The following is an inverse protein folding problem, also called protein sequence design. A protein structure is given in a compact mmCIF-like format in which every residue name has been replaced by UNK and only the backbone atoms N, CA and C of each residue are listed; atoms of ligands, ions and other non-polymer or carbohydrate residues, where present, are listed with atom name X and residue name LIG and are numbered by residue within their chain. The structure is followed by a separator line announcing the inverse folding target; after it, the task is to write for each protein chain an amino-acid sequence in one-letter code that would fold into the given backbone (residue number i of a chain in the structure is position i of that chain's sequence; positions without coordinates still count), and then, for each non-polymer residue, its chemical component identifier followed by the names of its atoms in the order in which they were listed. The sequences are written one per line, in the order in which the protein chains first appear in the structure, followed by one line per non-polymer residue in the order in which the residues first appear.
data_IF_614715892515
#
_entry.id   IF_614715892515
#
_cell.length_a   1.000
_cell.length_b   1.000
_cell.length_c   1.000
_cell.angle_alpha   90.00
_cell.angle_beta   90.00
_cell.angle_gamma   90.00
#
_symmetry.space_group_name_H-M   'P 1'
#
loop_
_entity.id
_entity.type
_entity.pdbx_description
1 polymer ?
#
# COMPACT_ATOMS: atom_id res chain seq x y z
N UNK A 1 4.57 24.70 34.12
CA UNK A 1 3.83 22.91 33.18
C UNK A 1 5.18 22.68 32.36
N UNK A 2 5.21 21.04 32.80
CA UNK A 2 6.24 20.24 32.27
C UNK A 2 6.16 20.05 30.88
N UNK A 3 7.19 20.31 30.28
CA UNK A 3 7.59 20.13 29.16
C UNK A 3 7.49 18.24 28.67
N UNK A 4 7.05 17.52 28.77
CA UNK A 4 7.02 16.15 28.14
C UNK A 4 8.09 15.78 27.28
N UNK A 5 9.18 16.11 27.33
CA UNK A 5 10.38 15.99 26.14
C UNK A 5 10.18 14.35 26.63
N UNK A 6 9.03 13.66 25.83
CA UNK A 6 9.08 12.67 25.24
C UNK A 6 10.27 12.45 24.91
N UNK A 7 11.56 11.21 25.55
CA UNK A 7 13.03 10.78 24.56
C UNK A 7 12.44 9.83 23.68
N UNK A 8 12.01 10.34 22.36
CA UNK A 8 11.53 9.66 21.70
C UNK A 8 12.56 8.48 20.84
N UNK A 9 12.68 7.14 21.37
CA UNK A 9 13.54 6.95 20.62
C UNK A 9 13.51 6.79 18.79
N UNK A 10 14.81 7.56 18.97
CA UNK A 10 14.52 7.66 16.93
C UNK A 10 14.14 6.30 16.15
N UNK A 11 14.67 5.46 16.41
CA UNK A 11 14.08 3.95 15.68
C UNK A 11 12.52 3.54 15.89
N UNK A 12 12.07 4.01 16.78
CA UNK A 12 10.88 3.50 17.68
C UNK A 12 9.54 4.41 16.78
N UNK A 13 10.41 5.92 16.64
CA UNK A 13 9.02 6.03 15.72
C UNK A 13 9.24 5.88 14.35
N UNK A 14 10.52 5.88 13.79
CA UNK A 14 10.83 5.64 12.62
C UNK A 14 10.12 4.65 12.33
N UNK A 15 10.52 3.18 12.95
CA UNK A 15 9.44 1.85 12.42
C UNK A 15 8.03 2.21 12.47
N UNK A 16 7.43 3.01 13.82
CA UNK A 16 6.48 3.16 13.82
C UNK A 16 5.70 4.29 12.42
N UNK A 17 6.19 5.01 11.81
CA UNK A 17 5.88 5.85 11.15
C UNK A 17 5.99 4.85 9.76
N UNK A 18 6.62 3.74 9.26
CA UNK A 18 7.17 3.61 8.49
C UNK A 18 6.03 2.17 8.51
N UNK A 19 5.70 1.33 9.26
CA UNK A 19 4.23 0.32 9.99
C UNK A 19 3.32 1.45 8.99
N UNK A 20 2.92 2.38 9.76
CA UNK A 20 1.85 3.22 9.35
C UNK A 20 1.85 3.32 8.14
N UNK A 21 2.89 3.44 7.08
CA UNK A 21 2.64 4.15 5.96
C UNK A 21 2.77 3.04 4.79
N UNK A 22 3.51 2.12 5.16
CA UNK A 22 3.91 0.90 3.95
C UNK A 22 2.63 -0.17 3.98
N UNK A 23 2.24 -0.78 5.45
CA UNK A 23 1.34 -1.42 5.79
C UNK A 23 0.06 -1.09 5.80
N UNK A 24 -0.18 -0.30 6.70
CA UNK A 24 -1.53 0.08 6.89
C UNK A 24 -2.12 1.72 6.13
N UNK A 25 -1.22 2.05 4.88
CA UNK A 25 -1.09 2.81 4.00
C UNK A 25 -2.01 4.40 4.54
N UNK A 26 -1.55 4.40 5.57
CA UNK A 26 -1.95 5.74 6.25
C UNK A 26 -1.99 6.63 5.84
N UNK A 27 -2.04 8.12 5.67
CA UNK A 27 -1.82 9.66 5.52
C UNK A 27 -1.49 9.92 6.64
N UNK A 28 -0.25 11.15 6.47
CA UNK A 28 0.38 11.43 7.31
C UNK A 28 -0.38 12.36 8.29
N UNK A 29 -1.93 12.68 7.91
CA UNK A 29 -2.58 13.59 8.43
C UNK A 29 -3.48 12.67 9.64
N UNK A 30 -3.82 11.13 9.23
CA UNK A 30 -4.26 9.90 10.26
C UNK A 30 -3.49 9.46 10.96
N UNK A 31 -2.33 9.76 10.64
CA UNK A 31 -1.02 9.25 11.67
C UNK A 31 -0.82 10.15 12.57
N UNK A 32 -1.32 11.64 12.22
CA UNK A 32 -1.38 12.84 13.32
C UNK A 32 -2.49 12.66 14.38
N UNK A 33 -3.35 12.32 13.46
CA UNK A 33 -5.03 12.01 14.75
C UNK A 33 -4.65 10.93 15.41
N UNK A 34 -3.49 9.64 15.09
CA UNK A 34 -3.76 8.65 16.21
C UNK A 34 -2.21 9.05 17.08
N UNK A 35 -1.31 9.92 16.69
CA UNK A 35 -0.82 9.97 18.04
C UNK A 35 -0.76 11.98 18.82
N UNK A 36 -1.89 12.54 18.24
CA UNK A 36 -2.23 13.96 18.40
C UNK A 36 -1.05 14.69 18.12
N UNK A 37 -0.48 14.89 17.40
CA UNK A 37 0.89 15.93 16.79
C UNK A 37 -0.48 16.65 15.72
N UNK A 38 0.62 17.72 15.24
CA UNK A 38 0.73 18.46 13.69
C UNK A 38 0.48 17.55 12.82
N UNK A 39 0.10 17.75 11.86
CA UNK A 39 0.77 16.83 10.59
C UNK A 39 1.74 17.12 10.17
N UNK A 40 2.61 18.66 10.03
CA UNK A 40 3.53 18.78 9.88
C UNK A 40 4.93 17.77 10.44
N UNK A 41 4.54 17.93 11.79
CA UNK A 41 5.43 16.85 12.43
C UNK A 41 5.59 15.65 11.69
N UNK A 42 4.25 15.19 11.74
CA UNK A 42 4.86 13.83 10.90
C UNK A 42 5.16 13.65 9.17
N UNK A 43 4.79 14.68 8.89
CA UNK A 43 5.55 15.09 7.84
C UNK A 43 7.01 14.98 7.42
N UNK A 44 7.22 16.25 8.84
CA UNK A 44 9.32 16.17 9.33
C UNK A 44 9.64 15.17 9.49
N UNK A 45 8.92 14.23 10.05
CA UNK A 45 9.57 12.85 10.64
C UNK A 45 9.86 12.12 9.08
N UNK A 46 8.57 11.89 8.23
CA UNK A 46 8.72 10.62 7.46
C UNK A 46 9.66 11.25 6.15
N UNK A 47 9.79 12.15 6.03
CA UNK A 47 11.49 12.97 5.18
C UNK A 47 12.52 12.50 5.64
N UNK A 48 12.78 12.88 7.15
CA UNK A 48 13.62 12.90 8.38
C UNK A 48 14.34 11.78 7.53
N UNK A 49 13.38 10.35 8.02
CA UNK A 49 13.35 8.87 7.80
C UNK A 49 13.34 8.37 6.23
N UNK A 50 13.50 9.55 4.96
CA UNK A 50 13.47 9.04 3.56
C UNK A 50 12.07 8.20 3.43
N UNK A 51 10.90 8.17 4.02
CA UNK A 51 9.59 7.37 3.79
C UNK A 51 9.16 7.99 2.96
N UNK A 52 8.41 7.45 2.09
CA UNK A 52 7.62 7.89 1.05
C UNK A 52 5.90 8.13 1.67
N UNK A 53 5.72 9.05 1.31
CA UNK A 53 3.78 9.10 1.54
C UNK A 53 3.33 7.85 1.11
N UNK A 54 2.26 7.40 1.41
CA UNK A 54 1.32 6.50 1.33
C UNK A 54 1.12 6.31 0.23
N UNK A 55 1.28 5.24 -0.66
CA UNK A 55 0.55 5.30 -2.17
C UNK A 55 -0.63 5.57 -2.36
N UNK A 56 -1.38 6.79 -2.80
CA UNK A 56 -2.49 7.08 -2.91
C UNK A 56 -3.52 5.96 -3.48
N UNK A 57 -2.60 5.29 -4.90
CA UNK A 57 -3.48 4.13 -5.68
C UNK A 57 -3.87 2.98 -4.45
N UNK A 58 -3.09 2.36 -3.63
CA UNK A 58 -3.38 1.39 -2.65
C UNK A 58 -4.18 1.78 -1.71
N UNK A 59 -4.36 3.43 -1.07
CA UNK A 59 -5.49 3.52 -0.59
C UNK A 59 -6.67 3.62 -1.12
N UNK A 60 -6.77 4.52 -2.17
CA UNK A 60 -7.64 4.49 -2.77
C UNK A 60 -8.53 2.99 -3.49
N UNK A 61 -7.79 1.87 -3.50
CA UNK A 61 -8.13 0.17 -4.10
C UNK A 61 -8.84 -0.15 -2.58
N UNK A 62 -7.98 -0.18 -1.18
CA UNK A 62 -8.61 -0.64 -0.18
C UNK A 62 -9.81 -0.06 0.00
N UNK A 63 -10.18 1.59 0.37
CA UNK A 63 -11.55 1.63 0.30
C UNK A 63 -12.69 1.88 -0.83
N UNK A 64 -12.26 1.56 -1.60
CA UNK A 64 -13.46 1.27 -2.76
C UNK A 64 -13.57 -0.47 -3.05
N UNK A 65 -12.76 -1.36 -2.46
CA UNK A 65 -13.19 -2.99 -2.39
C UNK A 65 -12.92 -3.77 -1.08
N UNK A 66 -11.89 -3.10 -0.05
CA UNK A 66 -11.99 -3.30 0.92
C UNK A 66 -10.77 -3.28 1.56
N UNK A 67 -10.22 -3.51 2.91
CA UNK A 67 -9.28 -3.59 3.59
C UNK A 67 -8.10 -4.81 2.98
N UNK A 68 -8.92 -6.12 2.75
CA UNK A 68 -8.35 -6.91 2.17
C UNK A 68 -8.15 -7.08 0.93
N UNK A 69 -8.44 -6.24 0.29
CA UNK A 69 -8.55 -6.32 -1.56
C UNK A 69 -6.97 -6.67 -1.81
N UNK A 70 -5.62 -5.74 -1.41
CA UNK A 70 -4.66 -6.16 -1.77
C UNK A 70 -4.09 -7.23 -1.54
N UNK A 71 -4.46 -7.43 -0.34
CA UNK A 71 -4.06 -8.96 0.08
C UNK A 71 -4.46 -10.27 -1.37
N UNK A 72 -6.41 -10.21 -0.94
CA UNK A 72 -6.26 -10.21 -1.99
C UNK A 72 -6.34 -10.70 -3.65
N UNK A 73 -5.95 -9.58 -3.93
CA UNK A 73 -5.14 -9.70 -5.24
C UNK A 73 -4.51 -10.20 -5.38
N UNK A 74 -3.53 -10.26 -4.08
CA UNK A 74 -1.94 -10.77 -4.72
C UNK A 74 -2.10 -12.36 -4.34
N UNK A 75 -2.85 -12.75 -3.37
CA UNK A 75 -3.44 -14.26 -3.20
C UNK A 75 -3.81 -14.71 -4.66
N UNK A 76 -4.23 -13.92 -5.43
CA UNK A 76 -5.15 -14.45 -6.71
C UNK A 76 -4.04 -14.61 -7.88
N UNK A 77 -3.10 -13.53 -7.82
CA UNK A 77 -1.59 -13.83 -8.57
C UNK A 77 -1.01 -14.85 -8.37
N UNK A 78 -0.61 -15.28 -7.41
CA UNK A 78 -0.31 -16.51 -6.39
C UNK A 78 -0.66 -17.83 -6.90
N UNK A 79 -1.96 -18.08 -6.82
CA UNK A 79 -2.55 -18.89 -7.40
C UNK A 79 -2.56 -18.72 -8.58
N UNK A 80 -2.21 -18.16 -9.91
CA UNK A 80 -2.37 -18.24 -11.14
C UNK A 80 -3.55 -18.13 -11.53
N UNK A 81 -4.42 -17.34 -11.02
CA UNK A 81 -5.59 -16.16 -11.18
C UNK A 81 -5.29 -15.83 -12.43
N UNK A 82 -6.14 -15.91 -13.75
CA UNK A 82 -5.88 -15.00 -14.68
C UNK A 82 -6.97 -13.75 -14.39
N UNK A 83 -6.50 -11.91 -15.49
CA UNK A 83 -7.18 -11.09 -15.32
C UNK A 83 -8.34 -11.06 -15.60
N UNK A 84 -9.11 -12.08 -16.19
CA UNK A 84 -10.40 -12.05 -15.94
C UNK A 84 -10.87 -12.94 -15.06
N UNK A 85 -10.32 -13.69 -14.06
CA UNK A 85 -10.99 -14.45 -13.05
C UNK A 85 -10.77 -13.04 -11.85
N UNK A 86 -10.09 -12.44 -12.08
CA UNK A 86 -9.56 -11.22 -10.64
C UNK A 86 -10.41 -10.29 -11.14
N UNK A 87 -11.07 -9.78 -12.24
CA UNK A 87 -11.67 -8.99 -12.95
C UNK A 87 -13.18 -9.19 -12.46
N UNK A 88 -13.40 -10.59 -12.74
CA UNK A 88 -14.54 -10.91 -12.59
C UNK A 88 -15.14 -10.78 -10.64
N UNK A 89 -13.74 -11.41 -9.84
CA UNK A 89 -14.26 -11.58 -8.70
C UNK A 89 -14.36 -9.88 -8.11
N UNK A 90 -13.19 -8.96 -8.38
CA UNK A 90 -13.37 -7.90 -8.19
C UNK A 90 -14.72 -7.12 -8.70
N UNK A 91 -15.20 -7.43 -9.60
CA UNK A 91 -16.37 -6.52 -10.42
C UNK A 91 -15.63 -5.96 -11.05
N UNK A 92 -14.57 -5.22 -11.99
CA UNK A 92 -14.62 -4.78 -12.22
C UNK A 92 -13.77 -5.29 -14.14
N UNK A 93 -13.20 -4.48 -15.20
CA UNK A 93 -12.98 -5.17 -16.03
C UNK A 93 -10.92 -5.70 -16.11
N UNK A 94 -11.49 -6.34 -16.75
CA UNK A 94 -9.77 -7.05 -16.99
C UNK A 94 -8.87 -6.25 -17.41
N UNK A 95 -9.01 -5.30 -18.21
CA UNK A 95 -7.88 -3.81 -18.64
C UNK A 95 -7.56 -3.20 -17.37
N UNK A 96 -8.68 -2.87 -16.13
CA UNK A 96 -7.85 -2.63 -14.68
C UNK A 96 -7.43 -3.21 -13.93
N UNK A 97 -8.03 -5.08 -14.23
CA UNK A 97 -7.20 -5.64 -13.35
C UNK A 97 -5.37 -5.61 -13.95
N UNK A 98 -4.99 -5.13 -15.43
CA UNK A 98 -4.09 -5.08 -15.73
C UNK A 98 -3.14 -4.13 -15.05
N UNK A 99 -3.69 -3.25 -15.14
CA UNK A 99 -3.35 -1.40 -14.84
C UNK A 99 -3.18 -1.74 -12.85
N UNK A 100 -3.73 -2.36 -12.58
CA UNK A 100 -3.82 -2.79 -10.82
C UNK A 100 -2.51 -3.64 -10.55
N UNK A 101 -2.24 -4.47 -11.70
CA UNK A 101 -1.37 -5.72 -11.58
C UNK A 101 0.05 -4.64 -12.08
N UNK A 102 0.42 -3.59 -12.85
CA UNK A 102 1.19 -3.00 -13.42
C UNK A 102 1.70 -1.88 -12.40
N UNK A 103 0.69 -1.71 -11.53
CA UNK A 103 0.43 -0.32 -10.56
C UNK A 103 1.41 -1.05 -9.24
N UNK A 104 1.23 -2.39 -8.54
CA UNK A 104 1.42 -3.00 -7.94
C UNK A 104 2.97 -3.87 -7.70
N UNK A 105 3.46 -4.40 -9.19
CA UNK A 105 4.42 -5.02 -9.37
C UNK A 105 5.33 -4.12 -10.02
N UNK A 106 5.28 -3.01 -10.92
CA UNK A 106 6.94 -2.18 -11.46
C UNK A 106 6.96 -3.30 -12.66
N UNK A 107 6.85 -4.52 -12.87
CA UNK A 107 6.96 -5.31 -14.26
C UNK A 107 5.62 -5.23 -15.37
N UNK A 108 5.97 -5.17 -15.94
CA UNK A 108 4.57 -5.51 -17.08
C UNK A 108 3.88 -6.92 -16.73
N UNK A 109 2.54 -6.84 -16.67
CA UNK A 109 2.09 -7.92 -16.24
C UNK A 109 2.94 -9.21 -18.20
N UNK A 110 2.63 -8.51 -19.23
CA UNK A 110 3.03 -9.09 -19.73
C UNK A 110 4.77 -9.79 -19.77
N UNK A 111 5.89 -9.54 -19.06
CA UNK A 111 6.93 -9.74 -18.63
C UNK A 111 6.60 -10.89 -17.61
N UNK A 112 5.69 -10.83 -16.59
CA UNK A 112 5.13 -11.52 -15.66
C UNK A 112 4.74 -12.86 -16.71
N UNK A 113 4.13 -12.71 -17.62
CA UNK A 113 3.56 -14.03 -18.30
C UNK A 113 4.97 -14.61 -19.34
N UNK A 114 5.38 -14.03 -19.21
CA UNK A 114 7.09 -14.63 -20.26
C UNK A 114 8.12 -15.34 -19.19
N UNK A 115 7.98 -15.19 -17.56
CA UNK A 115 8.97 -15.94 -16.72
C UNK A 115 7.99 -16.92 -16.20
N UNK A 116 6.94 -17.66 -16.51
CA UNK A 116 6.55 -18.44 -16.04
C UNK A 116 4.76 -18.44 -15.42
N UNK A 117 4.60 -17.16 -15.80
CA UNK A 117 3.14 -16.86 -15.95
C UNK A 117 1.81 -17.77 -16.41
N UNK A 118 1.37 -18.73 -16.34
CA UNK A 118 0.96 -19.79 -17.22
C UNK A 118 -0.13 -19.38 -18.41
N UNK A 119 0.51 -19.75 -19.61
CA UNK A 119 -0.06 -19.51 -20.83
C UNK A 119 -0.76 -21.19 -20.89
N UNK A 120 -2.36 -20.95 -20.44
CA UNK A 120 -3.45 -21.98 -21.24
C UNK A 120 -4.40 -21.57 -22.09
N UNK A 121 -4.79 -21.51 -22.94
CA UNK A 121 -5.60 -21.67 -24.56
C UNK A 121 -6.74 -20.57 -24.21
#
# INVERSE_FOLDING_TARGET
MGRCILKIDKTRIEQFIREKVEVDTLTDAQIARQLNVGISTISHWRNKFNIKPANKFKRNFKERYGPDALEKFHRMIRNEATLQEIATDFGFSREYARQVHNQLYQKSYSEYLRHGGRRLR
#
